data_IF_925794961497
#
_entry.id   IF_925794961497
#
_cell.length_a   1.000
_cell.length_b   1.000
_cell.length_c   1.000
_cell.angle_alpha   90.00
_cell.angle_beta   90.00
_cell.angle_gamma   90.00
#
_symmetry.space_group_name_H-M   'P 1'
#
loop_
_entity.id
_entity.type
_entity.pdbx_description
1 polymer ?
#
# COMPACT_ATOMS: atom_id res chain seq x y z
N UNK A 1 -3.79 -1.38 38.33
CA UNK A 1 -3.85 -1.98 36.97
C UNK A 1 -3.40 -1.02 35.82
N UNK A 2 -2.63 -1.21 35.09
CA UNK A 2 -1.91 -0.39 34.20
C UNK A 2 -1.82 -0.24 33.01
N UNK A 3 -2.75 1.03 32.63
CA UNK A 3 -3.00 1.31 31.61
C UNK A 3 -2.33 1.41 30.21
N UNK A 4 -0.73 1.37 30.42
CA UNK A 4 -0.20 1.52 29.84
C UNK A 4 0.14 1.23 27.71
N UNK A 5 -0.84 0.25 27.09
CA UNK A 5 -0.67 -0.22 26.12
C UNK A 5 -1.44 0.60 24.79
N UNK A 6 -2.72 1.62 25.59
CA UNK A 6 -3.59 1.60 24.09
C UNK A 6 -3.23 2.77 23.61
N UNK A 7 -2.10 3.06 22.94
CA UNK A 7 -1.99 4.24 21.63
C UNK A 7 -0.13 3.47 21.04
N UNK A 8 0.05 2.30 20.54
CA UNK A 8 0.70 2.97 19.61
C UNK A 8 0.61 3.21 18.10
N UNK A 9 0.67 4.43 18.52
CA UNK A 9 0.41 5.44 17.23
C UNK A 9 1.29 4.69 16.35
N UNK A 10 1.40 4.37 15.08
CA UNK A 10 2.34 3.71 14.30
C UNK A 10 2.49 4.97 13.73
N UNK A 11 3.55 5.64 14.01
CA UNK A 11 4.28 6.98 13.86
C UNK A 11 4.79 6.38 12.31
N UNK A 12 4.17 5.90 10.87
CA UNK A 12 5.07 6.16 9.67
C UNK A 12 5.75 7.06 9.40
N UNK A 13 7.25 6.55 10.34
CA UNK A 13 8.42 7.88 9.68
C UNK A 13 8.07 8.25 7.87
N UNK A 14 7.99 9.05 7.81
CA UNK A 14 7.95 9.71 6.10
C UNK A 14 9.14 8.88 5.85
N UNK A 15 9.22 8.35 5.02
CA UNK A 15 10.40 7.13 3.84
C UNK A 15 11.16 9.07 3.66
N UNK A 16 12.42 8.71 3.79
CA UNK A 16 13.16 9.09 3.30
C UNK A 16 13.59 9.44 1.84
N UNK A 17 14.40 10.55 1.09
CA UNK A 17 14.35 10.53 -0.42
C UNK A 17 15.36 9.25 -0.85
N UNK A 18 16.27 8.67 0.27
CA UNK A 18 17.29 7.55 -0.32
C UNK A 18 16.23 6.60 -0.07
N UNK A 19 15.27 6.37 0.45
CA UNK A 19 14.66 5.06 0.74
C UNK A 19 13.78 5.14 -0.83
N UNK A 20 13.02 5.87 -0.78
CA UNK A 20 12.39 6.42 -2.09
C UNK A 20 12.98 5.79 -3.20
N UNK A 21 14.19 6.24 -3.17
CA UNK A 21 14.85 6.18 -4.97
C UNK A 21 15.22 4.70 -5.42
N UNK A 22 15.93 4.14 -3.33
CA UNK A 22 15.94 2.33 -3.48
C UNK A 22 14.88 1.76 -4.18
N UNK A 23 13.91 2.42 -3.33
CA UNK A 23 12.26 1.55 -3.97
C UNK A 23 12.13 2.05 -5.73
N UNK A 24 12.03 3.00 -6.01
CA UNK A 24 11.99 2.86 -7.11
C UNK A 24 12.97 2.25 -8.11
N UNK A 25 14.18 2.28 -7.79
CA UNK A 25 15.24 1.78 -8.57
C UNK A 25 14.75 0.01 -8.50
N UNK A 26 14.22 -0.35 -7.38
CA UNK A 26 14.08 -2.08 -7.19
C UNK A 26 13.36 -2.43 -7.79
N UNK A 27 11.55 -1.60 -7.51
CA UNK A 27 10.65 -2.46 -8.10
C UNK A 27 9.89 -1.51 -9.57
N UNK A 28 10.37 -3.02 -10.19
CA UNK A 28 9.96 -3.01 -11.90
C UNK A 28 8.98 -3.60 -12.30
N UNK A 29 7.75 -4.56 -12.14
CA UNK A 29 6.50 -4.46 -12.49
C UNK A 29 5.41 -3.91 -11.55
N UNK A 30 3.77 -3.95 -11.98
CA UNK A 30 2.75 -3.33 -11.47
C UNK A 30 2.29 -4.19 -10.20
N UNK A 31 2.92 -5.96 -10.59
CA UNK A 31 2.37 -6.85 -9.56
C UNK A 31 3.66 -6.76 -8.35
N UNK A 32 5.00 -6.40 -8.66
CA UNK A 32 5.39 -5.66 -7.49
C UNK A 32 5.74 -4.75 -6.91
N UNK A 33 5.57 -4.08 -7.21
CA UNK A 33 4.26 -2.41 -6.44
C UNK A 33 3.28 -3.04 -5.50
N UNK A 34 2.31 -3.64 -6.67
CA UNK A 34 1.18 -3.40 -5.38
C UNK A 34 1.62 -4.80 -4.08
N UNK A 35 2.25 -5.78 -4.42
CA UNK A 35 2.98 -6.48 -3.55
C UNK A 35 3.37 -6.00 -2.45
N UNK A 36 4.10 -4.98 -2.90
CA UNK A 36 5.29 -4.23 -1.66
C UNK A 36 4.73 -3.38 -1.39
N UNK A 37 3.41 -2.66 -1.63
CA UNK A 37 2.35 -1.97 -0.91
C UNK A 37 1.77 -2.46 0.02
N UNK A 38 1.27 -3.45 -0.34
CA UNK A 38 0.57 -4.09 0.66
C UNK A 38 0.94 -5.12 1.65
N UNK A 39 2.07 -5.44 1.77
CA UNK A 39 3.30 -5.71 2.69
C UNK A 39 3.74 -4.65 4.14
N UNK A 40 4.35 -3.05 3.01
CA UNK A 40 4.78 -2.49 3.79
C UNK A 40 3.65 -1.46 4.37
N UNK A 41 2.50 -1.15 3.67
CA UNK A 41 1.51 0.26 3.91
C UNK A 41 0.08 -0.46 4.49
N UNK A 42 -0.32 -1.60 4.50
CA UNK A 42 -1.58 -2.34 4.68
C UNK A 42 -1.02 -2.22 6.26
N UNK A 43 -2.60 -1.95 7.54
CA UNK A 43 -3.96 -1.82 6.33
C UNK A 43 -4.09 -0.31 6.17
N UNK A 44 -3.15 0.83 5.78
CA UNK A 44 -3.54 2.01 5.51
C UNK A 44 -3.63 2.38 4.17
N UNK A 45 -3.12 1.07 3.07
CA UNK A 45 -3.24 1.43 1.67
C UNK A 45 -4.57 1.37 1.04
N UNK A 46 -4.81 2.15 0.23
CA UNK A 46 -5.98 1.78 -0.78
C UNK A 46 -5.83 2.53 -2.19
N UNK A 47 -6.51 2.05 -3.17
CA UNK A 47 -6.63 2.40 -4.28
C UNK A 47 -7.86 3.38 -4.61
N UNK A 48 -7.18 4.85 -4.92
CA UNK A 48 -8.03 5.55 -5.42
C UNK A 48 -8.61 5.42 -7.23
N UNK A 49 -10.06 5.28 -7.06
CA UNK A 49 -10.33 4.96 -8.54
C UNK A 49 -11.59 5.48 -9.02
N UNK A 50 -11.37 6.10 -10.53
CA UNK A 50 -12.22 6.47 -11.25
C UNK A 50 -13.35 5.45 -11.52
N UNK A 51 -12.51 4.21 -11.78
CA UNK A 51 -13.23 3.10 -12.53
C UNK A 51 -13.30 3.11 -14.00
N UNK A 52 -11.89 4.32 -14.39
CA UNK A 52 -11.10 3.71 -15.59
C UNK A 52 -10.25 2.78 -15.98
N UNK A 53 -10.55 2.48 -17.67
CA UNK A 53 -9.64 1.02 -17.95
C UNK A 53 -8.70 0.37 -16.58
N UNK A 54 -7.99 1.44 -16.96
CA UNK A 54 -6.67 1.28 -16.48
C UNK A 54 -6.83 0.99 -14.95
N UNK A 55 -7.48 1.80 -14.31
CA UNK A 55 -7.94 1.23 -12.74
C UNK A 55 -8.31 -0.20 -12.20
N UNK A 56 -9.49 -0.53 -13.52
CA UNK A 56 -10.01 -1.73 -13.15
C UNK A 56 -9.21 -2.90 -13.65
N UNK A 57 -7.63 -2.60 -14.70
CA UNK A 57 -7.05 -3.58 -14.50
C UNK A 57 -6.30 -3.78 -13.24
N UNK A 58 -5.65 -2.20 -13.01
CA UNK A 58 -5.19 -2.46 -11.24
C UNK A 58 -5.72 -2.70 -10.35
N UNK A 59 -6.94 -3.01 -10.22
CA UNK A 59 -8.01 -3.50 -9.22
C UNK A 59 -8.11 -5.31 -9.46
N UNK A 60 -7.86 -4.99 -10.97
CA UNK A 60 -7.99 -6.70 -11.19
C UNK A 60 -6.99 -7.68 -10.76
N UNK A 61 -5.71 -6.89 -10.76
CA UNK A 61 -4.01 -7.32 -10.42
C UNK A 61 -3.92 -7.26 -8.76
N UNK A 62 -4.54 -5.91 -8.32
CA UNK A 62 -4.72 -6.03 -6.54
C UNK A 62 -5.74 -6.83 -5.75
N UNK A 63 -6.33 -7.56 -6.75
CA UNK A 63 -7.62 -8.63 -6.03
C UNK A 63 -7.13 -9.66 -6.13
N UNK A 64 -6.32 -9.88 -7.03
CA UNK A 64 -5.55 -11.43 -7.12
C UNK A 64 -4.80 -11.78 -5.84
N UNK A 65 -3.97 -10.55 -5.24
CA UNK A 65 -2.79 -10.73 -4.20
C UNK A 65 -3.56 -10.49 -3.56
N UNK A 66 -4.84 -9.37 -2.58
CA UNK A 66 -5.36 -9.82 -1.53
C UNK A 66 -6.74 -9.29 -2.40
N UNK A 67 -7.86 -9.96 -1.65
CA UNK A 67 -9.46 -9.72 -2.43
C UNK A 67 -9.72 -9.02 -0.95
N UNK A 68 -9.48 -8.27 0.25
CA UNK A 68 -9.57 -7.87 0.80
C UNK A 68 -8.95 -6.24 0.87
N UNK A 69 -8.26 -5.64 -0.40
CA UNK A 69 -7.47 -4.60 -0.51
C UNK A 69 -8.60 -3.42 -0.59
N UNK A 70 -8.27 -2.26 -0.26
CA UNK A 70 -9.72 -1.21 -0.23
C UNK A 70 -9.39 -0.62 -1.25
N UNK A 71 -10.73 -0.43 -1.78
CA UNK A 71 -10.67 0.77 -3.34
C UNK A 71 -11.58 1.49 -2.82
N UNK A 72 -11.19 2.83 -3.13
CA UNK A 72 -12.43 4.53 -3.23
C UNK A 72 -12.79 4.87 -4.30
N UNK A 73 -13.54 5.71 -4.31
CA UNK A 73 -13.45 6.62 -5.41
C UNK A 73 -14.28 8.15 -5.05
#
# INVERSE_FOLDING_TARGET
MNIKQHQKMIHMSKFTPEQISEINDKLKTPEEVLQWGLENIHPKLALASSFGAEDVCVIHMLSKINPEARVFH
#
